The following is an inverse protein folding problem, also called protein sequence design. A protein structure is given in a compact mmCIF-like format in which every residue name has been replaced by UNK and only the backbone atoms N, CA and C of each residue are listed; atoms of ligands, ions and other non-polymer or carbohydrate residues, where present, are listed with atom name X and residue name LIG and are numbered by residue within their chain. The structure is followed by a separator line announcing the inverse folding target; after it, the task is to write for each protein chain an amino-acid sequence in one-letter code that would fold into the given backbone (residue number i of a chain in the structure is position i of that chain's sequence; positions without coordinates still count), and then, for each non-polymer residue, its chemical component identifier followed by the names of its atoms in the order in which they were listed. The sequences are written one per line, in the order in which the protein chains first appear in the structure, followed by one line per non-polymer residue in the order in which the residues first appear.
data_IF_970117462628
#
_entry.id   IF_970117462628
#
_cell.length_a   1.000
_cell.length_b   1.000
_cell.length_c   1.000
_cell.angle_alpha   90.00
_cell.angle_beta   90.00
_cell.angle_gamma   90.00
#
_symmetry.space_group_name_H-M   'P 1'
#
loop_
_entity.id
_entity.type
_entity.pdbx_description
1 polymer ?
#
# COMPACT_ATOMS: atom_id res chain seq x y z
N UNK A 1 16.12 1.22 -5.79
CA UNK A 1 17.09 0.67 -4.34
C UNK A 1 16.26 -0.64 -4.08
N UNK A 2 17.21 -1.16 -2.96
CA UNK A 2 16.68 -2.49 -2.27
C UNK A 2 15.74 -1.74 -0.90
N UNK A 3 14.32 -2.51 -0.54
CA UNK A 3 13.45 -1.93 0.27
C UNK A 3 14.62 -1.71 1.78
N UNK A 4 14.13 -0.63 2.46
CA UNK A 4 15.15 -0.24 3.78
C UNK A 4 14.04 -0.68 4.41
N UNK A 5 13.43 -1.42 4.43
CA UNK A 5 12.37 -1.99 5.58
C UNK A 5 12.32 -3.31 6.11
N UNK A 6 12.32 -3.92 6.97
CA UNK A 6 12.41 -5.47 7.51
C UNK A 6 10.90 -5.35 8.41
N UNK A 7 10.10 -6.47 7.88
CA UNK A 7 9.29 -6.66 8.14
C UNK A 7 8.65 -7.81 9.13
N UNK A 8 8.03 -8.11 10.26
CA UNK A 8 7.90 -9.06 11.38
C UNK A 8 6.05 -9.31 12.17
N UNK A 9 5.35 -10.28 11.06
CA UNK A 9 5.86 -11.26 10.71
C UNK A 9 5.64 -11.03 9.25
N UNK A 10 6.71 -11.97 8.54
CA UNK A 10 6.46 -11.99 7.09
C UNK A 10 5.42 -12.66 6.38
N UNK A 11 4.49 -13.58 7.46
CA UNK A 11 3.36 -13.90 6.62
C UNK A 11 2.52 -13.32 7.57
N UNK A 12 1.40 -12.24 6.41
CA UNK A 12 0.43 -11.17 6.85
C UNK A 12 -1.03 -12.14 6.89
N UNK A 13 -1.14 -13.09 7.81
CA UNK A 13 -1.94 -13.73 8.30
C UNK A 13 -2.81 -13.48 9.54
N UNK A 14 -4.27 -13.22 9.34
CA UNK A 14 -4.85 -12.37 10.62
C UNK A 14 -5.59 -13.11 10.93
N UNK A 15 -6.54 -13.84 12.32
CA UNK A 15 -6.95 -14.05 12.87
C UNK A 15 -8.08 -12.89 13.65
N UNK A 16 -9.56 -13.64 13.12
CA UNK A 16 -10.66 -12.80 13.52
C UNK A 16 -10.51 -12.30 14.84
N UNK A 17 -10.23 -13.77 15.74
CA UNK A 17 -10.19 -13.57 17.53
C UNK A 17 -8.82 -12.94 17.75
N UNK A 18 -7.59 -12.90 17.08
CA UNK A 18 -6.77 -12.40 17.78
C UNK A 18 -6.24 -11.26 16.73
N UNK A 19 -5.46 -10.00 17.22
CA UNK A 19 -4.93 -9.42 16.36
C UNK A 19 -3.48 -9.64 16.21
N UNK A 20 -2.68 -9.50 14.58
CA UNK A 20 -1.66 -9.93 14.42
C UNK A 20 -0.30 -8.66 14.88
N UNK A 21 0.30 -9.11 15.33
CA UNK A 21 1.19 -8.55 16.05
C UNK A 21 2.74 -7.93 14.93
N UNK A 22 2.52 -6.26 14.68
CA UNK A 22 3.19 -6.36 13.41
C UNK A 22 4.97 -5.49 13.90
N UNK A 23 5.50 -5.75 13.32
CA UNK A 23 7.07 -4.71 13.40
C UNK A 23 7.63 -4.64 11.99
N UNK A 24 7.88 -3.26 12.19
CA UNK A 24 8.26 -2.20 10.62
C UNK A 24 9.75 -1.96 11.44
N UNK A 25 11.21 -2.09 10.93
CA UNK A 25 12.01 -2.49 11.46
C UNK A 25 12.84 -1.11 10.18
N UNK A 26 13.59 -0.07 10.42
CA UNK A 26 14.44 0.67 9.68
C UNK A 26 15.61 0.07 9.54
N UNK A 27 16.27 -0.51 8.47
CA UNK A 27 17.73 -0.89 7.88
C UNK A 27 18.40 -0.13 6.92
N UNK A 28 17.64 0.97 6.88
CA UNK A 28 18.64 2.17 6.28
C UNK A 28 19.19 2.59 7.17
N UNK A 29 20.42 3.02 6.60
CA UNK A 29 21.29 3.93 7.98
C UNK A 29 20.88 5.45 7.97
N UNK A 30 19.82 5.67 8.18
CA UNK A 30 19.85 7.08 7.64
C UNK A 30 18.18 7.14 8.66
N UNK A 31 17.47 8.04 8.49
CA UNK A 31 16.49 8.40 9.33
C UNK A 31 15.17 8.62 8.24
N UNK A 32 14.34 7.58 8.04
CA UNK A 32 13.01 7.77 6.90
C UNK A 32 11.39 7.84 7.77
N UNK A 33 11.23 8.97 6.71
CA UNK A 33 9.77 9.02 7.49
C UNK A 33 8.92 7.90 6.51
N UNK A 34 8.21 7.36 7.54
CA UNK A 34 7.44 6.45 6.95
C UNK A 34 5.44 6.36 7.59
N UNK A 35 4.79 5.71 6.46
CA UNK A 35 3.75 5.94 6.69
C UNK A 35 3.29 4.27 6.33
N UNK A 36 2.37 3.63 7.43
CA UNK A 36 2.08 2.49 7.72
C UNK A 36 0.74 2.47 7.31
N UNK A 37 -0.17 1.87 6.50
CA UNK A 37 -0.97 1.98 5.82
C UNK A 37 -2.12 0.63 6.00
N UNK A 38 -3.23 -0.01 6.17
CA UNK A 38 -3.83 -0.88 6.22
C UNK A 38 -5.29 -0.19 5.23
N UNK A 39 -5.34 -0.86 4.00
CA UNK A 39 -6.71 -0.60 3.03
C UNK A 39 -7.65 -1.88 2.97
N UNK A 40 -8.21 -1.71 3.58
CA UNK A 40 -9.09 -3.14 3.80
C UNK A 40 -10.92 -3.27 4.15
N UNK A 41 -11.64 -3.81 3.43
CA UNK A 41 -13.33 -3.98 4.49
C UNK A 41 -13.50 -4.84 5.70
N UNK A 42 -11.76 -5.50 5.68
CA UNK A 42 -12.23 -6.36 7.03
C UNK A 42 -10.98 -6.37 8.03
N UNK A 43 -10.13 -5.26 7.60
CA UNK A 43 -8.84 -5.05 8.88
C UNK A 43 -8.92 -3.83 9.06
N UNK A 44 -8.05 -3.34 10.34
CA UNK A 44 -7.61 -2.16 10.43
C UNK A 44 -6.72 -1.98 11.46
N UNK A 45 -5.48 -1.10 11.32
CA UNK A 45 -4.40 -0.53 12.61
C UNK A 45 -5.50 -0.54 13.67
N UNK A 46 -5.09 -1.19 14.99
CA UNK A 46 -5.59 -1.11 16.04
C UNK A 46 -4.90 0.57 16.76
N UNK A 47 -5.59 0.96 17.23
CA UNK A 47 -4.87 2.99 17.43
C UNK A 47 -4.21 3.34 16.33
N UNK A 48 -4.66 3.77 15.38
CA UNK A 48 -3.94 4.51 13.97
C UNK A 48 -4.00 5.92 14.65
N UNK A 49 -3.16 6.33 14.05
CA UNK A 49 -2.82 8.09 13.88
C UNK A 49 -3.74 8.82 12.98
N UNK A 50 -4.26 8.67 11.96
CA UNK A 50 -5.83 8.46 10.50
C UNK A 50 -5.80 7.12 10.52
N UNK A 51 -7.47 7.30 10.58
CA UNK A 51 -8.43 6.41 9.90
C UNK A 51 -9.52 7.36 8.67
N UNK A 52 -9.76 6.62 8.06
CA UNK A 52 -10.76 7.39 6.89
C UNK A 52 -11.57 6.16 5.85
N UNK A 53 -12.47 5.79 6.09
CA UNK A 53 -13.52 4.95 5.21
C UNK A 53 -12.80 3.32 5.93
N UNK A 54 -12.30 2.64 4.81
CA UNK A 54 -11.60 1.36 4.61
C UNK A 54 -10.25 1.37 4.81
N UNK A 55 -9.50 3.09 5.36
CA UNK A 55 -8.09 2.87 5.11
C UNK A 55 -7.71 3.47 7.16
N UNK A 56 -6.90 3.19 7.12
CA UNK A 56 -6.27 2.98 8.81
C UNK A 56 -4.69 3.48 8.95
N UNK A 57 -4.39 4.07 9.44
CA UNK A 57 -2.66 4.84 9.46
C UNK A 57 -2.08 4.93 10.37
N UNK A 58 -0.74 4.84 10.16
CA UNK A 58 0.29 5.45 11.83
C UNK A 58 1.20 6.02 10.34
N UNK A 59 1.75 7.88 10.98
CA UNK A 59 3.06 7.94 10.81
C UNK A 59 3.98 8.18 11.99
N UNK A 60 5.20 8.05 11.50
CA UNK A 60 5.92 7.67 12.22
C UNK A 60 7.90 8.35 11.37
N UNK A 61 8.34 8.77 12.12
CA UNK A 61 9.85 9.08 12.10
C UNK A 61 10.38 8.17 12.63
N UNK A 62 11.00 7.45 11.32
CA UNK A 62 11.83 6.00 12.49
C UNK A 62 13.85 6.44 11.68
N UNK A 63 13.68 6.49 13.18
CA UNK A 63 15.91 6.25 12.87
C UNK A 63 15.81 5.13 12.57
N UNK A 64 17.48 5.20 12.12
CA UNK A 64 18.53 3.55 12.21
C UNK A 64 18.15 2.75 13.23
N UNK A 65 17.86 1.57 12.45
CA UNK A 65 17.63 0.40 13.47
C UNK A 65 16.51 0.34 14.61
N UNK A 66 15.58 1.81 14.37
CA UNK A 66 14.53 1.99 15.16
C UNK A 66 13.31 1.33 14.94
N UNK A 67 12.35 0.56 15.63
CA UNK A 67 10.88 -0.44 15.48
C UNK A 67 9.75 -0.07 15.98
N UNK A 68 9.00 0.40 14.44
CA UNK A 68 7.53 0.81 14.65
C UNK A 68 6.74 -0.96 15.23
N UNK A 69 6.26 -0.60 16.07
CA UNK A 69 5.08 -1.62 16.98
C UNK A 69 4.18 -1.28 16.84
N UNK A 70 3.01 -2.08 16.03
CA UNK A 70 1.83 -1.93 16.11
C UNK A 70 0.64 -3.60 15.82
N UNK A 71 -0.78 -3.05 15.93
CA UNK A 71 -1.67 -4.35 15.34
C UNK A 71 -2.41 -4.35 14.62
N UNK A 72 -2.37 -5.37 14.07
CA UNK A 72 -4.03 -4.89 13.04
C UNK A 72 -4.52 -6.02 13.27
N UNK A 73 -6.11 -5.72 13.61
CA UNK A 73 -7.22 -6.20 13.95
C UNK A 73 -8.37 -6.61 13.19
N UNK A 74 -9.25 -7.06 12.92
CA UNK A 74 -10.60 -7.25 12.57
C UNK A 74 -11.27 -5.46 12.77
N UNK A 75 -12.04 -5.49 11.68
CA UNK A 75 -12.65 -4.32 12.02
C UNK A 75 -14.20 -5.02 13.11
N UNK A 76 -14.29 -3.86 14.09
CA UNK A 76 -15.72 -4.39 14.76
C UNK A 76 -16.85 -4.92 14.61
N UNK A 77 -17.44 -5.26 14.75
CA UNK A 77 -18.97 -6.09 14.34
C UNK A 77 -20.12 -5.21 13.67
N UNK A 78 -20.00 -3.58 14.84
CA UNK A 78 -20.82 -2.95 13.94
C UNK A 78 -20.10 -2.48 12.27
N UNK A 79 -19.20 -1.99 12.42
CA UNK A 79 -18.79 -1.54 11.60
C UNK A 79 -18.49 -2.43 9.72
N UNK A 80 -18.65 -4.00 10.13
CA UNK A 80 -18.56 -5.11 9.38
C UNK A 80 -20.49 -4.64 8.64
N UNK A 81 -21.05 -4.69 9.88
CA UNK A 81 -22.26 -5.39 9.20
C UNK A 81 -23.14 -3.57 8.70
N UNK A 82 -21.85 -2.51 8.30
CA UNK A 82 -22.62 -1.39 7.74
C UNK A 82 -22.41 -1.30 6.26
N UNK A 83 -23.07 -1.22 5.40
CA UNK A 83 -23.39 -1.25 4.15
C UNK A 83 -21.95 -1.19 3.61
N UNK A 84 -21.04 -1.33 2.05
CA UNK A 84 -20.38 -1.62 1.32
C UNK A 84 -20.91 0.19 0.61
N UNK A 85 -20.23 1.28 1.10
CA UNK A 85 -20.80 1.97 0.66
C UNK A 85 -20.15 2.65 -1.02
N UNK A 86 -21.08 3.10 -1.70
CA UNK A 86 -21.37 2.95 -3.01
C UNK A 86 -20.84 4.43 -3.97
N UNK A 87 -19.69 4.90 -3.37
CA UNK A 87 -19.20 6.66 -3.63
C UNK A 87 -18.37 6.69 -4.90
N UNK A 88 -18.17 8.01 -5.21
CA UNK A 88 -16.88 8.27 -6.17
C UNK A 88 -15.81 7.26 -6.24
N UNK A 89 -15.48 6.91 -5.44
CA UNK A 89 -14.29 5.82 -5.30
C UNK A 89 -15.03 4.92 -4.66
N UNK A 90 -14.54 3.77 -6.26
CA UNK A 90 -15.07 2.27 -6.23
C UNK A 90 -13.44 1.33 -5.53
N UNK A 91 -14.14 0.71 -4.72
CA UNK A 91 -12.79 -0.25 -3.83
C UNK A 91 -12.88 -1.49 -4.69
N UNK A 92 -11.34 -1.81 -5.20
CA UNK A 92 -11.25 -2.10 -6.05
C UNK A 92 -10.25 -3.65 -6.04
N UNK A 93 -9.68 -3.49 -4.78
CA UNK A 93 -9.15 -4.31 -4.14
C UNK A 93 -9.49 -5.75 -3.83
N UNK A 94 -8.83 -6.64 -3.14
CA UNK A 94 -9.61 -8.16 -2.66
C UNK A 94 -10.11 -7.31 -1.20
N UNK A 95 -11.05 -8.29 -0.88
CA UNK A 95 -11.69 -7.38 0.35
C UNK A 95 -10.85 -7.55 1.77
N UNK A 96 -9.99 -8.80 1.89
CA UNK A 96 -8.95 -8.57 2.83
C UNK A 96 -8.03 -7.50 2.48
N UNK A 97 -8.08 -6.74 1.41
CA UNK A 97 -7.07 -5.26 1.31
C UNK A 97 -5.46 -5.94 1.07
N UNK A 98 -4.41 -4.64 1.45
CA UNK A 98 -3.20 -4.77 1.90
C UNK A 98 -3.13 -3.85 2.79
N UNK A 99 -1.50 -3.83 3.57
CA UNK A 99 -0.90 -3.28 3.93
C UNK A 99 0.32 -2.81 3.57
N UNK A 100 0.50 -1.40 3.53
CA UNK A 100 1.25 -0.82 2.77
C UNK A 100 2.30 0.24 3.72
N UNK A 101 3.93 0.48 2.80
CA UNK A 101 4.38 0.78 3.84
C UNK A 101 4.61 2.09 2.76
N UNK A 102 5.00 3.36 2.85
CA UNK A 102 4.72 4.48 2.17
C UNK A 102 6.13 5.33 2.83
N UNK A 103 7.35 5.50 1.78
CA UNK A 103 8.60 5.90 2.72
C UNK A 103 9.22 7.43 1.75
N UNK A 104 9.73 8.00 1.97
CA UNK A 104 10.69 8.92 1.31
C UNK A 104 11.10 10.35 1.97
N UNK A 105 12.26 11.28 1.29
CA UNK A 105 12.51 12.20 2.01
C UNK A 105 11.63 13.30 2.48
N UNK A 106 11.04 13.84 1.01
CA UNK A 106 10.84 15.33 1.04
C UNK A 106 8.93 15.63 0.77
N UNK A 107 7.98 14.01 0.54
CA UNK A 107 7.16 13.89 0.47
C UNK A 107 6.16 14.24 1.44
N UNK A 108 6.68 13.55 2.22
CA UNK A 108 5.90 13.47 4.00
C UNK A 108 5.79 14.45 4.98
N UNK A 109 6.55 15.25 4.58
CA UNK A 109 6.53 16.81 4.87
C UNK A 109 5.65 17.66 5.16
N UNK A 110 5.29 17.78 4.02
CA UNK A 110 4.01 18.60 3.55
C UNK A 110 2.89 17.99 4.45
N UNK A 111 2.41 16.85 4.78
CA UNK A 111 1.53 15.60 4.97
C UNK A 111 1.64 15.68 6.63
N UNK A 112 3.38 15.76 7.08
CA UNK A 112 3.43 15.50 8.21
C UNK A 112 1.89 16.55 9.39
N UNK A 113 1.70 17.68 9.29
CA UNK A 113 0.74 18.81 10.14
C UNK A 113 -0.64 18.25 9.78
N UNK A 114 -0.95 17.38 8.60
CA UNK A 114 -2.40 16.78 8.55
C UNK A 114 -2.60 15.39 9.24
N UNK A 115 -1.75 14.74 9.41
CA UNK A 115 -1.72 13.73 9.77
C UNK A 115 -3.17 12.67 8.94
N UNK A 116 -3.18 12.67 7.35
CA UNK A 116 -4.49 12.20 6.32
C UNK A 116 -3.99 11.15 6.01
N UNK A 117 -4.83 10.29 5.81
CA UNK A 117 -4.98 8.90 5.21
C UNK A 117 -4.60 9.34 3.80
N UNK A 118 -3.48 8.71 2.77
CA UNK A 118 -2.96 9.08 1.68
C UNK A 118 -3.83 8.19 0.56
N UNK A 119 -4.75 8.61 -0.11
CA UNK A 119 -5.01 8.19 -1.31
C UNK A 119 -4.10 8.44 -2.71
N UNK A 120 -3.43 7.73 -3.42
CA UNK A 120 -2.69 8.23 -4.29
C UNK A 120 -3.16 8.31 -5.29
N UNK A 121 -4.12 9.37 -5.61
CA UNK A 121 -4.36 10.68 -6.17
C UNK A 121 -4.26 11.53 -5.48
N UNK A 122 -3.59 11.64 -4.68
CA UNK A 122 -3.53 12.92 -3.67
C UNK A 122 -1.88 13.18 -4.04
N UNK A 123 -0.93 12.35 -4.54
CA UNK A 123 0.36 12.63 -4.98
C UNK A 123 0.24 12.80 -5.98
N UNK A 124 -0.21 12.49 -7.35
CA UNK A 124 -0.88 13.00 -8.38
C UNK A 124 -1.26 14.69 -8.52
N UNK A 125 -1.80 14.93 -7.89
CA UNK A 125 -1.86 16.57 -7.09
C UNK A 125 -0.69 17.23 -7.25
N UNK A 126 0.37 16.58 -6.81
CA UNK A 126 1.56 17.26 -6.22
C UNK A 126 3.12 16.99 -6.65
N UNK A 127 2.43 16.17 -7.75
CA UNK A 127 3.63 15.29 -8.65
C UNK A 127 4.57 16.49 -9.23
N UNK A 128 4.13 17.61 -9.66
CA UNK A 128 4.98 19.06 -10.12
C UNK A 128 5.82 19.68 -9.52
N UNK A 129 5.48 19.05 -8.20
CA UNK A 129 6.61 20.06 -6.83
C UNK A 129 7.49 19.24 -6.26
N UNK A 130 7.55 17.84 -6.74
CA UNK A 130 8.34 16.76 -5.97
C UNK A 130 9.75 16.48 -6.92
N UNK A 131 10.87 17.29 -5.45
CA UNK A 131 11.95 16.35 -6.26
C UNK A 131 12.47 14.88 -6.08
N UNK A 132 11.71 13.98 -5.91
CA UNK A 132 11.60 12.57 -5.69
C UNK A 132 10.44 12.03 -5.37
N UNK A 133 9.74 10.85 -6.05
CA UNK A 133 8.64 10.23 -5.83
C UNK A 133 8.69 9.01 -4.95
N UNK A 134 7.83 9.60 -3.94
CA UNK A 134 7.52 8.31 -2.90
C UNK A 134 7.75 6.97 -3.04
N UNK A 135 8.30 5.60 -2.13
CA UNK A 135 8.40 4.28 -2.96
C UNK A 135 7.12 4.05 -1.93
N UNK A 136 6.57 3.23 -3.15
CA UNK A 136 5.03 2.34 -2.00
C UNK A 136 5.83 0.96 -2.25
N UNK A 137 5.38 0.03 -1.10
CA UNK A 137 5.19 -1.05 -1.27
C UNK A 137 4.18 -1.82 -0.28
N UNK A 138 3.12 -2.62 -0.98
CA UNK A 138 2.10 -3.29 -0.64
C UNK A 138 2.26 -4.68 -0.50
N UNK A 139 1.36 -5.38 0.21
CA UNK A 139 2.03 -6.74 1.04
C UNK A 139 0.22 -7.01 1.01
N UNK A 140 -0.11 -8.31 0.79
CA UNK A 140 -1.71 -8.77 0.47
C UNK A 140 -1.76 -9.07 2.03
N UNK A 141 -3.14 -9.19 2.60
CA UNK A 141 -3.47 -9.64 3.67
C UNK A 141 -3.97 -10.45 3.16
N UNK A 142 -4.42 -11.68 4.54
CA UNK A 142 -4.96 -13.01 4.18
C UNK A 142 -5.63 -13.31 5.71
N UNK A 143 -6.58 -13.74 5.22
CA UNK A 143 -7.37 -14.07 6.91
C UNK A 143 -7.26 -15.57 7.06
N UNK A 144 -6.98 -16.14 8.48
CA UNK A 144 -7.01 -17.32 8.73
C UNK A 144 -8.01 -18.08 8.63
N UNK A 145 -9.16 -17.80 8.62
CA UNK A 145 -10.41 -18.74 8.96
C UNK A 145 -11.31 -17.68 9.19
N UNK A 146 -12.71 -17.79 8.23
CA UNK A 146 -14.10 -17.19 7.96
C UNK A 146 -14.91 -17.33 9.19
N UNK A 147 -15.38 -16.14 9.69
CA UNK A 147 -16.43 -16.00 10.88
C UNK A 147 -17.81 -15.66 9.48
N UNK A 148 -18.75 -15.97 10.49
CA UNK A 148 -20.32 -15.70 9.50
C UNK A 148 -20.44 -14.24 9.25
N UNK A 149 -20.00 -13.06 10.20
CA UNK A 149 -20.05 -11.96 9.49
C UNK A 149 -18.96 -11.52 8.48
N UNK A 150 -17.81 -12.22 8.51
CA UNK A 150 -17.06 -12.16 7.61
C UNK A 150 -17.88 -12.47 6.30
N UNK A 151 -18.25 -13.70 5.91
CA UNK A 151 -19.06 -14.42 4.96
C UNK A 151 -20.01 -13.45 4.22
N UNK A 152 -20.81 -13.04 5.12
CA UNK A 152 -21.68 -12.11 4.94
C UNK A 152 -21.10 -10.85 4.09
N UNK A 153 -20.03 -10.41 4.51
CA UNK A 153 -19.61 -9.54 3.90
C UNK A 153 -19.18 -9.71 2.52
N UNK A 154 -18.33 -10.54 2.91
CA UNK A 154 -17.60 -11.53 1.21
C UNK A 154 -18.87 -11.66 0.70
N UNK A 155 -19.94 -11.74 0.69
CA UNK A 155 -21.16 -11.74 -0.25
C UNK A 155 -21.10 -10.64 -0.63
N UNK A 156 -21.23 -9.20 0.52
CA UNK A 156 -21.85 -8.45 -0.35
C UNK A 156 -20.92 -7.42 -1.26
N UNK A 157 -19.58 -8.08 -0.99
CA UNK A 157 -18.44 -7.27 -1.85
C UNK A 157 -18.85 -7.97 -3.21
N UNK A 158 -19.07 -8.98 -3.50
CA UNK A 158 -19.40 -9.93 -4.53
C UNK A 158 -20.29 -9.11 -5.31
N UNK A 159 -21.35 -8.57 -4.90
CA UNK A 159 -22.88 -8.11 -4.98
C UNK A 159 -22.09 -6.60 -5.55
N UNK A 160 -21.03 -5.89 -4.71
CA UNK A 160 -20.78 -4.43 -5.01
C UNK A 160 -19.74 -4.25 -6.62
N UNK A 161 -19.11 -5.61 -6.27
CA UNK A 161 -17.98 -5.66 -7.65
C UNK A 161 -18.91 -6.23 -9.12
N UNK A 162 -20.23 -6.82 -8.74
CA UNK A 162 -21.00 -7.04 -9.61
C UNK A 162 -21.51 -5.95 -10.22
N UNK A 163 -22.05 -5.30 -9.47
CA UNK A 163 -22.43 -3.79 -9.79
C UNK A 163 -21.70 -2.59 -10.54
N UNK A 164 -20.37 -3.07 -10.17
CA UNK A 164 -19.16 -2.15 -10.74
C UNK A 164 -18.74 -2.60 -11.78
N UNK A 165 -18.81 -3.65 -12.32
CA UNK A 165 -17.83 -4.83 -13.23
C UNK A 165 -17.69 -3.69 -14.34
N UNK A 166 -18.04 -2.79 -14.80
CA UNK A 166 -17.63 -1.80 -15.70
C UNK A 166 -16.34 -1.14 -15.55
N UNK A 167 -16.50 -0.17 -14.66
CA UNK A 167 -15.59 0.47 -13.80
C UNK A 167 -14.40 -0.82 -13.39
N UNK A 168 -14.29 -1.87 -12.54
CA UNK A 168 -13.28 -2.43 -12.23
C UNK A 168 -12.72 -3.23 -13.90
N UNK A 169 -13.26 -3.68 -15.00
CA UNK A 169 -12.77 -3.99 -16.04
C UNK A 169 -12.05 -2.90 -17.21
N UNK A 170 -12.62 -1.50 -17.19
CA UNK A 170 -11.58 -0.60 -17.31
C UNK A 170 -10.65 -0.27 -16.82
N UNK A 171 -9.90 -0.18 -14.95
CA UNK A 171 -9.31 0.08 -13.98
C UNK A 171 -8.08 -1.42 -14.52
N UNK A 172 -8.93 -2.32 -14.37
CA UNK A 172 -7.95 -3.73 -15.24
C UNK A 172 -7.26 -3.43 -16.25
N UNK A 173 -7.80 -2.91 -17.59
CA UNK A 173 -7.56 -3.14 -18.53
C UNK A 173 -6.25 -1.33 -18.35
N UNK A 174 -6.35 -0.37 -17.36
CA UNK A 174 -5.29 0.71 -17.32
C UNK A 174 -4.19 0.03 -16.61
N UNK A 175 -4.29 -0.58 -15.86
CA UNK A 175 -3.02 -1.14 -15.20
C UNK A 175 -2.47 -2.20 -15.88
N UNK A 176 -3.17 -3.03 -16.32
CA UNK A 176 -2.38 -4.14 -17.53
C UNK A 176 -1.56 -3.13 -18.68
N UNK A 177 -2.19 -1.71 -19.21
CA UNK A 177 -1.25 -0.92 -19.82
C UNK A 177 -0.25 -0.14 -19.26
N UNK A 178 -0.50 0.23 -18.11
CA UNK A 178 0.83 0.85 -17.16
C UNK A 178 1.83 0.01 -17.02
N UNK A 179 1.44 -1.63 -16.59
CA UNK A 179 2.52 -2.45 -16.35
C UNK A 179 3.50 -2.79 -17.81
N UNK A 180 2.48 -2.96 -18.92
CA UNK A 180 2.94 -3.11 -20.06
C UNK A 180 4.18 -2.40 -20.55
N UNK A 181 4.09 -0.78 -20.14
CA UNK A 181 4.49 0.56 -20.72
C UNK A 181 5.41 0.50 -19.06
N UNK A 182 5.47 0.16 -18.48
CA UNK A 182 6.40 0.10 -17.61
C UNK A 182 7.71 -0.84 -17.59
N UNK A 183 7.43 -2.14 -18.32
CA UNK A 183 8.85 -2.91 -18.92
C UNK A 183 9.07 -2.79 -19.58
N UNK A 184 7.93 -2.28 -20.67
CA UNK A 184 8.86 -1.70 -21.62
C UNK A 184 10.07 -0.88 -21.70
N UNK A 185 9.96 0.94 -20.86
CA UNK A 185 10.88 1.23 -20.45
C UNK A 185 12.06 0.93 -19.37
N UNK A 186 11.83 -0.29 -18.67
CA UNK A 186 12.53 -1.28 -18.28
C UNK A 186 13.65 -1.96 -19.29
N UNK A 187 12.96 -2.54 -20.05
CA UNK A 187 13.86 -2.91 -21.28
C UNK A 187 14.93 -2.01 -22.27
N UNK A 188 14.27 -0.99 -22.45
CA UNK A 188 15.10 0.23 -23.18
C UNK A 188 16.27 0.75 -22.32
N UNK A 189 16.12 1.00 -20.85
CA UNK A 189 17.13 1.43 -20.06
C UNK A 189 18.07 0.42 -20.18
N UNK A 190 17.75 -0.74 -19.68
CA UNK A 190 18.97 -1.75 -19.66
C UNK A 190 19.26 -1.75 -21.35
N UNK A 191 19.09 -1.96 -22.23
CA UNK A 191 19.29 -1.60 -23.71
C UNK A 191 20.55 -0.17 -23.85
N UNK A 192 19.82 0.70 -23.66
CA UNK A 192 20.44 2.08 -23.63
C UNK A 192 21.94 1.79 -22.76
N UNK A 193 22.12 1.22 -21.39
CA UNK A 193 22.75 0.87 -20.61
C UNK A 193 24.04 -0.26 -21.08
N UNK A 194 23.75 -1.45 -21.50
CA UNK A 194 24.56 -2.20 -22.40
C UNK A 194 25.21 -1.47 -23.56
N UNK A 195 24.18 -0.51 -24.27
CA UNK A 195 24.64 0.49 -25.34
C UNK A 195 26.28 1.08 -24.69
N UNK A 196 25.71 2.33 -23.70
CA UNK A 196 26.93 2.57 -23.25
C UNK A 196 28.31 1.73 -22.94
N UNK A 197 27.69 0.95 -22.08
CA UNK A 197 28.82 -0.45 -22.12
C UNK A 197 30.10 -0.83 -22.83
N UNK A 198 29.51 -1.14 -24.16
CA UNK A 198 29.89 -1.32 -24.97
C UNK A 198 30.61 -0.03 -26.01
N UNK A 199 29.93 0.86 -25.70
CA UNK A 199 30.77 2.32 -26.02
C UNK A 199 32.20 2.21 -26.10
N UNK A 200 31.93 2.59 -24.06
CA UNK A 200 33.31 2.92 -23.32
C UNK A 200 34.22 1.87 -23.72
N UNK A 201 34.34 0.57 -23.46
CA UNK A 201 34.91 -0.43 -24.27
C UNK A 201 35.52 -0.60 -25.22
N UNK A 202 35.18 0.25 -26.77
CA UNK A 202 35.85 0.98 -27.75
C UNK A 202 36.48 1.94 -27.58
N UNK A 203 36.22 3.05 -27.14
CA UNK A 203 37.22 3.85 -26.52
C UNK A 203 38.37 3.90 -25.70
N UNK A 204 38.65 2.51 -24.57
CA UNK A 204 39.53 2.51 -24.30
C UNK A 204 40.31 1.62 -24.49
N UNK A 205 40.46 0.91 -25.81
CA UNK A 205 41.06 -0.09 -26.79
C UNK A 205 42.24 1.20 -27.66
#
# INVERSE_FOLDING_TARGET
MDFPFEITPKNLLISPDNPLQMQVKNISGMIEDVFVTVDSLLFRILNPTAAEKNKSQIYCELKANETLHFQIGLLDEATLNLPIEDDKEIYFKSIEGDFSIIYGPDLLYTDKNLRSVHVLSDFDKYAEVMPHEPEIKDFPLALEHETEPIKKRKIEHEKYKKNHSKEFAEKEELERKEKEAEQARLIASKEKEKKKKKRRKCILM
#
